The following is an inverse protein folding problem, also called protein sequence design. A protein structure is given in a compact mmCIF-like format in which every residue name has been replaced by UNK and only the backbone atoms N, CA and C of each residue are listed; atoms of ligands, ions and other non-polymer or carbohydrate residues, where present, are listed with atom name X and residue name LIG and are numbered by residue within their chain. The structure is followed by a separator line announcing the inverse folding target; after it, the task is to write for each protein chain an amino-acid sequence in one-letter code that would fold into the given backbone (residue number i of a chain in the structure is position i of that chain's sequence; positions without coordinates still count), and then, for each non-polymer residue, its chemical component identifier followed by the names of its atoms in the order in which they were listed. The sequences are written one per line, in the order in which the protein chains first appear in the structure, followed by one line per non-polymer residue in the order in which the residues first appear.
data_IF_222174821226
#
_entry.id   IF_222174821226
#
_cell.length_a   1.000
_cell.length_b   1.000
_cell.length_c   1.000
_cell.angle_alpha   90.00
_cell.angle_beta   90.00
_cell.angle_gamma   90.00
#
_symmetry.space_group_name_H-M   'P 1'
#
loop_
_entity.id
_entity.type
_entity.pdbx_description
1 polymer ?
#
# COMPACT_ATOMS: atom_id res chain seq x y z
N UNK A 1 -11.44 15.50 55.72
CA UNK A 1 -12.96 15.05 56.58
C UNK A 1 -14.14 15.49 55.68
N UNK A 2 -15.17 14.80 55.74
CA UNK A 2 -16.63 14.84 55.88
C UNK A 2 -17.42 16.18 55.81
N UNK A 3 -18.55 16.23 55.40
CA UNK A 3 -19.69 15.21 55.26
C UNK A 3 -20.56 16.10 54.40
N UNK A 4 -22.03 15.55 54.31
CA UNK A 4 -22.83 14.74 54.13
C UNK A 4 -24.28 15.02 54.22
N UNK A 5 -25.11 13.66 53.92
CA UNK A 5 -26.86 14.32 53.41
C UNK A 5 -27.21 14.34 52.22
N UNK A 6 -27.60 12.96 51.83
CA UNK A 6 -28.70 12.22 52.58
C UNK A 6 -30.08 13.32 52.73
N UNK A 7 -31.46 12.62 51.96
CA UNK A 7 -32.23 11.74 51.63
C UNK A 7 -32.94 12.08 50.66
N UNK A 8 -33.94 11.12 50.35
CA UNK A 8 -35.30 10.62 50.37
C UNK A 8 -36.33 11.14 48.94
N UNK A 9 -36.62 10.25 48.34
CA UNK A 9 -37.60 9.26 47.77
C UNK A 9 -38.66 9.26 48.93
N UNK A 10 -39.83 8.82 48.69
CA UNK A 10 -40.53 8.24 47.19
C UNK A 10 -42.35 8.55 47.07
N UNK A 11 -43.32 8.24 46.43
CA UNK A 11 -44.71 7.63 46.43
C UNK A 11 -45.16 8.81 45.76
N UNK A 12 -46.62 8.70 45.17
CA UNK A 12 -47.35 7.30 44.78
C UNK A 12 -48.56 7.57 43.67
N UNK A 13 -48.80 6.39 43.09
CA UNK A 13 -50.26 6.26 42.45
C UNK A 13 -51.11 7.03 41.36
N UNK A 14 -51.45 6.58 40.31
CA UNK A 14 -53.25 6.28 40.23
C UNK A 14 -53.76 6.01 39.13
N UNK A 15 -54.17 4.60 39.40
CA UNK A 15 -54.76 3.92 38.19
C UNK A 15 -56.18 4.04 38.03
N UNK A 16 -56.51 4.30 36.41
CA UNK A 16 -57.97 4.34 36.41
C UNK A 16 -58.50 3.28 35.62
N UNK A 17 -58.88 2.41 36.00
CA UNK A 17 -59.44 1.19 34.87
C UNK A 17 -60.96 1.74 35.05
N UNK A 18 -61.48 1.64 33.22
CA UNK A 18 -63.22 1.15 32.86
C UNK A 18 -63.29 0.35 31.77
N UNK A 19 -63.43 -0.98 32.76
CA UNK A 19 -64.40 -1.79 32.54
C UNK A 19 -65.23 -2.19 31.17
N UNK A 20 -65.90 -3.44 30.78
CA UNK A 20 -66.54 -3.57 29.61
C UNK A 20 -67.87 -3.88 29.23
N UNK A 21 -67.84 -4.76 27.93
CA UNK A 21 -69.39 -4.88 27.82
C UNK A 21 -69.41 -6.53 27.30
N UNK A 22 -70.24 -7.32 27.70
CA UNK A 22 -70.53 -8.90 27.48
C UNK A 22 -71.81 -9.24 26.50
N UNK A 23 -72.00 -10.14 26.01
CA UNK A 23 -72.21 -11.75 25.96
C UNK A 23 -73.11 -11.62 24.72
N UNK A 24 -73.09 -13.07 24.41
CA UNK A 24 -73.86 -13.98 23.91
C UNK A 24 -73.91 -13.93 22.07
N UNK A 25 -74.06 -15.24 21.10
CA UNK A 25 -74.44 -16.69 21.88
C UNK A 25 -74.07 -17.38 20.22
N UNK A 26 -73.56 -18.85 21.00
CA UNK A 26 -73.54 -20.35 20.06
C UNK A 26 -73.91 -20.08 18.71
N UNK A 27 -73.36 -20.85 17.76
CA UNK A 27 -74.10 -22.59 17.38
C UNK A 27 -72.73 -23.22 16.57
N UNK A 28 -72.72 -24.28 16.66
CA UNK A 28 -71.61 -25.19 15.83
C UNK A 28 -71.90 -26.32 14.82
N UNK A 29 -71.79 -26.89 14.44
CA UNK A 29 -70.52 -27.07 12.78
C UNK A 29 -71.29 -27.85 11.86
N UNK A 30 -71.03 -27.62 10.53
CA UNK A 30 -71.11 -28.52 9.18
C UNK A 30 -69.75 -29.22 8.61
N UNK A 31 -69.81 -30.08 8.38
CA UNK A 31 -68.48 -30.73 8.16
C UNK A 31 -68.61 -31.22 6.51
N UNK A 32 -67.68 -31.17 5.80
CA UNK A 32 -67.29 -31.88 4.30
C UNK A 32 -66.14 -30.95 3.57
N UNK A 33 -65.06 -31.69 4.10
CA UNK A 33 -63.85 -32.47 3.12
C UNK A 33 -63.99 -31.92 1.75
N UNK A 34 -62.44 -31.86 1.62
CA UNK A 34 -61.88 -31.92 0.04
C UNK A 34 -61.22 -30.67 -0.74
N UNK A 35 -60.47 -30.18 -0.79
CA UNK A 35 -59.74 -30.50 -1.48
C UNK A 35 -58.40 -29.42 -1.71
N UNK A 36 -57.14 -30.13 -2.25
CA UNK A 36 -56.08 -29.22 -2.37
C UNK A 36 -55.56 -27.86 -1.59
N UNK A 37 -54.45 -28.70 -0.42
CA UNK A 37 -53.44 -28.05 -0.30
C UNK A 37 -52.19 -27.68 -1.17
N UNK A 38 -52.35 -26.96 -1.84
CA UNK A 38 -51.75 -26.51 -2.89
C UNK A 38 -50.17 -26.41 -1.95
N UNK A 39 -49.11 -27.29 -2.25
CA UNK A 39 -47.91 -27.34 -1.67
C UNK A 39 -47.06 -26.53 -1.86
N UNK A 40 -46.61 -24.80 -1.45
CA UNK A 40 -45.95 -23.98 -1.96
C UNK A 40 -44.44 -24.33 -2.29
N UNK A 41 -43.85 -24.11 -3.40
CA UNK A 41 -42.76 -24.53 -3.47
C UNK A 41 -41.93 -24.02 -2.61
N UNK A 42 -40.72 -24.87 -2.07
CA UNK A 42 -39.79 -24.83 -1.24
C UNK A 42 -39.33 -23.45 -1.63
N UNK A 43 -39.02 -22.55 -0.49
CA UNK A 43 -37.82 -21.70 -0.69
C UNK A 43 -37.13 -21.50 -1.41
N UNK A 44 -36.62 -20.93 -2.46
CA UNK A 44 -35.15 -20.64 -3.29
C UNK A 44 -33.98 -20.85 -1.81
N UNK A 45 -33.24 -22.26 -2.34
CA UNK A 45 -32.29 -22.07 -1.44
C UNK A 45 -31.32 -20.87 -0.84
N UNK A 46 -30.82 -20.42 0.15
CA UNK A 46 -30.28 -19.20 0.69
C UNK A 46 -28.95 -19.43 -0.38
N UNK A 47 -29.22 -17.37 -0.99
CA UNK A 47 -27.92 -17.79 -1.41
C UNK A 47 -26.55 -18.05 -0.74
N UNK A 48 -25.56 -19.11 -1.72
CA UNK A 48 -24.73 -19.21 -1.03
C UNK A 48 -23.90 -18.31 -0.86
N UNK A 49 -23.34 -18.28 0.70
CA UNK A 49 -22.33 -16.94 1.15
C UNK A 49 -21.39 -17.04 0.22
N UNK A 50 -21.43 -15.69 -0.09
CA UNK A 50 -20.44 -14.87 -1.25
C UNK A 50 -19.06 -15.48 -0.60
N UNK A 51 -18.39 -16.34 -1.29
CA UNK A 51 -17.07 -16.58 -0.82
C UNK A 51 -16.26 -14.97 -0.95
N UNK A 52 -16.31 -14.05 -0.76
CA UNK A 52 -15.42 -13.07 -1.12
C UNK A 52 -14.36 -13.15 -0.49
N UNK A 53 -13.99 -14.40 0.63
CA UNK A 53 -12.75 -13.97 1.86
C UNK A 53 -12.58 -15.76 1.64
N UNK A 54 -12.75 -16.35 0.08
CA UNK A 54 -11.94 -18.25 0.19
C UNK A 54 -10.72 -17.93 -0.40
N UNK A 55 -9.74 -18.66 0.15
CA UNK A 55 -8.51 -18.71 -0.64
C UNK A 55 -8.53 -18.94 -1.88
N UNK A 56 -7.84 -18.41 -3.09
CA UNK A 56 -8.46 -18.43 -4.48
C UNK A 56 -7.80 -20.19 -4.60
N UNK A 57 -8.50 -20.61 -5.49
CA UNK A 57 -8.04 -21.88 -5.86
C UNK A 57 -7.04 -21.99 -6.60
N UNK A 58 -6.55 -23.42 -6.66
CA UNK A 58 -5.07 -23.77 -7.63
C UNK A 58 -5.44 -23.02 -8.90
N UNK A 59 -6.54 -23.27 -9.48
CA UNK A 59 -6.86 -23.30 -11.05
C UNK A 59 -7.45 -21.79 -11.18
N UNK A 60 -7.71 -20.65 -10.10
CA UNK A 60 -8.32 -19.49 -10.16
C UNK A 60 -7.13 -18.45 -10.21
N UNK A 61 -5.55 -19.24 -9.51
CA UNK A 61 -4.73 -18.29 -9.75
C UNK A 61 -3.66 -18.61 -10.83
N UNK A 62 -3.92 -20.20 -11.21
CA UNK A 62 -3.33 -19.98 -13.03
C UNK A 62 -4.21 -19.19 -13.87
N UNK A 63 -5.60 -18.96 -13.95
CA UNK A 63 -6.21 -17.89 -14.83
C UNK A 63 -5.60 -16.91 -14.34
N UNK A 64 -5.54 -16.19 -13.33
CA UNK A 64 -4.35 -14.75 -12.98
C UNK A 64 -3.50 -14.78 -13.49
N UNK A 65 -2.49 -15.81 -13.48
CA UNK A 65 -1.19 -15.81 -13.93
C UNK A 65 -0.84 -15.89 -15.42
N UNK A 66 -2.13 -16.06 -16.18
CA UNK A 66 -2.11 -16.10 -17.59
C UNK A 66 -2.81 -14.85 -18.21
N UNK A 67 -4.06 -14.36 -17.53
CA UNK A 67 -4.80 -13.34 -17.65
C UNK A 67 -4.21 -12.20 -17.75
N UNK A 68 -3.53 -11.46 -16.42
CA UNK A 68 -3.02 -10.36 -16.47
C UNK A 68 -1.71 -9.91 -17.12
N UNK A 69 -0.93 -10.88 -17.52
CA UNK A 69 0.18 -11.05 -18.40
C UNK A 69 -0.36 -10.42 -19.68
N UNK A 70 -1.47 -11.11 -20.17
CA UNK A 70 -2.58 -10.94 -21.41
C UNK A 70 -3.40 -9.60 -21.79
N UNK A 71 -3.53 -9.27 -20.28
CA UNK A 71 -4.31 -7.62 -20.33
C UNK A 71 -3.17 -6.87 -20.32
N UNK A 72 -1.94 -6.87 -19.86
CA UNK A 72 -0.69 -5.83 -20.04
C UNK A 72 -0.06 -5.87 -21.47
N UNK A 73 -0.20 -6.94 -22.29
CA UNK A 73 0.27 -7.11 -23.53
C UNK A 73 -0.88 -6.43 -24.51
N UNK A 74 -1.88 -6.64 -23.77
CA UNK A 74 -3.38 -5.67 -24.74
C UNK A 74 -3.73 -4.36 -24.41
N UNK A 75 -2.86 -4.07 -23.15
CA UNK A 75 -2.67 -2.43 -23.05
C UNK A 75 -4.37 -1.97 -22.32
N UNK A 76 -4.69 -3.36 -21.52
CA UNK A 76 -5.91 -3.23 -20.63
C UNK A 76 -5.19 -2.44 -19.31
N UNK A 77 -4.53 -1.57 -18.96
CA UNK A 77 -3.44 -2.04 -17.54
C UNK A 77 -4.75 -1.40 -16.15
N UNK A 78 -5.79 -0.93 -16.44
CA UNK A 78 -6.85 -0.61 -15.35
C UNK A 78 -7.38 -1.69 -15.09
N UNK A 79 -7.62 -2.95 -15.90
CA UNK A 79 -8.61 -4.12 -15.44
C UNK A 79 -7.49 -4.96 -15.00
N UNK A 80 -6.39 -5.32 -15.52
CA UNK A 80 -5.20 -6.12 -14.58
C UNK A 80 -4.98 -5.14 -13.55
N UNK A 81 -4.87 -3.89 -12.76
CA UNK A 81 -4.58 -3.58 -11.62
C UNK A 81 -5.72 -3.82 -10.58
N UNK A 82 -7.32 -3.88 -11.17
CA UNK A 82 -7.84 -4.39 -10.82
C UNK A 82 -7.90 -5.60 -10.32
N UNK A 83 -7.83 -6.19 -11.02
CA UNK A 83 -7.86 -7.96 -11.48
C UNK A 83 -6.70 -8.11 -9.88
N UNK A 84 -5.55 -7.76 -9.91
CA UNK A 84 -4.45 -7.72 -8.71
C UNK A 84 -4.62 -7.40 -7.53
N UNK A 85 -5.34 -5.98 -7.22
CA UNK A 85 -6.01 -5.91 -5.85
C UNK A 85 -7.11 -6.29 -5.56
N UNK A 86 -8.01 -6.93 -6.51
CA UNK A 86 -9.22 -8.29 -6.10
C UNK A 86 -8.38 -9.15 -5.61
N UNK A 87 -7.31 -9.65 -6.09
CA UNK A 87 -6.44 -10.67 -5.68
C UNK A 87 -6.06 -10.57 -4.51
N UNK A 88 -5.05 -9.57 -4.31
CA UNK A 88 -4.27 -9.13 -2.86
C UNK A 88 -5.39 -9.05 -1.88
N UNK A 89 -6.74 -8.84 -2.03
CA UNK A 89 -8.06 -9.05 -1.06
C UNK A 89 -8.12 -10.33 -0.87
N UNK A 90 -7.98 -11.15 -0.94
CA UNK A 90 -8.40 -12.94 -0.81
C UNK A 90 -7.20 -12.83 0.09
N UNK A 91 -7.56 -13.91 1.02
CA UNK A 91 -6.65 -14.45 1.85
C UNK A 91 -5.13 -15.12 1.44
N UNK A 92 -4.32 -14.34 1.90
CA UNK A 92 -2.76 -14.41 1.72
C UNK A 92 -2.48 -14.91 0.28
N UNK A 93 -2.58 -14.94 -0.91
CA UNK A 93 -1.33 -15.33 -2.12
C UNK A 93 -0.23 -14.67 -1.66
N UNK A 94 0.74 -15.82 -1.73
CA UNK A 94 2.02 -15.99 -2.23
C UNK A 94 2.67 -14.54 -3.33
N UNK A 95 3.31 -13.50 -2.93
CA UNK A 95 3.09 -12.56 -3.74
C UNK A 95 3.93 -13.08 -4.92
N UNK A 96 4.94 -14.10 -4.47
CA UNK A 96 6.02 -15.07 -5.87
C UNK A 96 4.72 -15.97 -6.51
N UNK A 97 3.53 -16.17 -6.10
CA UNK A 97 2.61 -16.89 -7.13
C UNK A 97 1.45 -15.93 -8.08
N UNK A 98 2.20 -14.92 -7.82
CA UNK A 98 1.04 -13.64 -8.58
C UNK A 98 1.93 -12.37 -9.62
N UNK A 99 1.47 -12.67 -10.79
CA UNK A 99 1.74 -12.03 -12.07
C UNK A 99 2.30 -10.69 -11.76
N UNK A 100 2.85 -10.10 -10.64
CA UNK A 100 3.00 -8.80 -10.33
C UNK A 100 4.35 -8.11 -11.26
N UNK A 101 5.54 -9.37 -11.27
CA UNK A 101 6.62 -8.41 -11.95
C UNK A 101 6.11 -8.45 -13.60
N UNK A 102 5.07 -9.24 -14.15
CA UNK A 102 4.67 -8.34 -15.45
C UNK A 102 3.49 -7.35 -15.64
N UNK A 103 2.80 -7.47 -14.53
CA UNK A 103 2.32 -5.38 -14.37
C UNK A 103 3.38 -4.63 -14.25
N UNK A 104 4.21 -4.81 -13.28
CA UNK A 104 4.88 -3.74 -12.94
C UNK A 104 5.83 -3.51 -14.03
N UNK A 105 6.47 -4.18 -14.76
CA UNK A 105 6.82 -3.74 -15.89
C UNK A 105 6.34 -3.49 -16.99
N UNK A 106 5.17 -3.98 -17.30
CA UNK A 106 4.49 -2.92 -18.32
C UNK A 106 3.72 -1.72 -18.01
N UNK A 107 3.85 -1.70 -16.73
CA UNK A 107 3.38 0.14 -16.29
C UNK A 107 4.92 0.95 -16.17
N UNK A 108 5.96 0.14 -16.16
CA UNK A 108 7.23 1.00 -16.01
C UNK A 108 7.28 1.57 -17.69
N UNK A 109 7.46 0.53 -18.63
CA UNK A 109 7.59 0.40 -19.90
C UNK A 109 6.99 1.31 -20.98
N UNK A 110 5.51 1.88 -20.25
CA UNK A 110 5.28 2.12 -21.20
C UNK A 110 5.48 3.53 -21.40
N UNK A 111 5.46 4.18 -22.95
CA UNK A 111 6.06 5.53 -23.32
C UNK A 111 5.18 6.34 -22.85
N UNK A 112 4.08 6.20 -22.53
CA UNK A 112 3.16 7.43 -21.98
C UNK A 112 4.03 8.13 -20.28
N UNK A 113 4.09 9.02 -20.36
CA UNK A 113 4.95 9.57 -19.16
C UNK A 113 4.10 9.52 -18.35
N UNK A 114 2.47 9.16 -17.94
CA UNK A 114 1.49 9.59 -17.21
C UNK A 114 2.03 7.66 -16.33
N UNK A 115 2.08 8.81 -14.82
CA UNK A 115 2.10 7.35 -13.74
C UNK A 115 0.46 6.86 -13.24
N UNK A 116 -0.39 7.07 -13.70
CA UNK A 116 -1.57 6.81 -13.17
C UNK A 116 -1.98 5.90 -12.73
N UNK A 117 -1.64 4.37 -13.69
CA UNK A 117 -1.80 3.36 -13.88
C UNK A 117 -1.09 2.33 -12.52
N UNK A 118 0.02 3.14 -11.83
CA UNK A 118 1.01 2.79 -10.78
C UNK A 118 0.73 3.51 -9.87
N UNK A 119 0.39 4.97 -9.44
CA UNK A 119 -0.33 5.36 -8.60
C UNK A 119 -1.80 4.93 -8.70
N UNK A 120 -2.76 4.19 -9.22
CA UNK A 120 -3.84 3.83 -8.90
C UNK A 120 -3.42 2.20 -7.84
N UNK A 121 -2.44 1.40 -8.45
CA UNK A 121 -2.23 0.17 -7.50
C UNK A 121 -1.22 1.08 -6.61
N UNK A 122 -0.89 1.79 -6.01
CA UNK A 122 0.09 2.21 -4.59
C UNK A 122 -1.37 2.61 -4.03
N UNK A 123 -2.12 3.67 -4.63
CA UNK A 123 -3.49 3.63 -3.55
C UNK A 123 -4.47 2.62 -3.75
N UNK A 124 -4.66 1.36 -4.19
CA UNK A 124 -4.69 0.41 -4.13
C UNK A 124 -4.26 -0.73 -3.22
N UNK A 125 -2.54 -0.67 -2.88
CA UNK A 125 -2.16 -1.07 -1.76
C UNK A 125 -2.35 -0.13 -0.28
N UNK A 126 -2.41 1.03 -0.03
CA UNK A 126 -2.39 1.82 0.55
C UNK A 126 -3.56 1.67 1.22
N UNK A 127 -4.91 1.36 0.76
CA UNK A 127 -6.64 1.56 1.10
C UNK A 127 -6.76 -0.33 1.33
N UNK A 128 -5.65 -1.13 1.40
CA UNK A 128 -5.85 -2.84 1.54
C UNK A 128 -5.69 -3.12 2.63
N UNK A 129 -6.64 -3.41 3.81
CA UNK A 129 -6.15 -3.48 5.21
C UNK A 129 -5.35 -5.09 5.35
N UNK A 130 -5.29 -5.93 4.49
CA UNK A 130 -5.27 -7.21 3.75
C UNK A 130 -3.74 -7.67 3.45
N UNK A 131 -3.07 -6.02 2.85
CA UNK A 131 -1.70 -6.36 2.18
C UNK A 131 -0.85 -6.41 3.48
N UNK A 132 0.01 -7.23 3.76
CA UNK A 132 1.12 -7.30 4.51
C UNK A 132 2.20 -5.81 4.13
N UNK A 133 2.69 -4.90 5.07
CA UNK A 133 3.48 -4.00 4.86
C UNK A 133 4.61 -4.39 3.81
N UNK A 134 5.27 -6.01 4.40
CA UNK A 134 6.55 -6.44 3.61
C UNK A 134 6.18 -6.85 2.46
N UNK A 135 4.41 -7.36 1.99
CA UNK A 135 4.13 -6.99 0.42
C UNK A 135 4.08 -6.06 -0.27
N UNK A 136 3.86 -4.76 0.53
CA UNK A 136 3.25 -3.64 -0.34
C UNK A 136 4.73 -3.03 -0.38
N UNK A 137 6.10 -2.81 0.43
CA UNK A 137 7.32 -2.96 0.54
C UNK A 137 8.47 -3.61 -0.95
N UNK A 138 8.12 -4.65 -0.94
CA UNK A 138 8.31 -5.59 -1.41
C UNK A 138 7.70 -5.23 -3.24
N UNK A 139 6.41 -5.12 -3.53
CA UNK A 139 6.01 -4.35 -4.59
C UNK A 139 6.29 -2.74 -5.19
N UNK A 140 6.29 -2.09 -3.95
CA UNK A 140 6.91 -0.53 -4.08
C UNK A 140 8.62 -0.39 -4.76
N UNK A 141 9.37 -1.14 -3.94
CA UNK A 141 10.89 -1.91 -4.48
C UNK A 141 11.03 -2.18 -5.92
N UNK A 142 10.06 -3.16 -6.31
CA UNK A 142 10.38 -3.63 -7.75
C UNK A 142 9.86 -2.40 -8.93
N UNK A 143 8.69 -1.46 -8.35
CA UNK A 143 8.40 -0.63 -8.82
C UNK A 143 9.56 0.59 -9.02
N UNK A 144 10.66 1.00 -7.79
CA UNK A 144 11.47 1.54 -8.17
C UNK A 144 12.35 0.98 -9.33
N UNK A 145 12.86 -0.48 -9.11
CA UNK A 145 14.01 -0.93 -9.50
C UNK A 145 13.52 -0.46 -11.34
N UNK A 146 11.88 -1.20 -11.41
CA UNK A 146 11.91 -1.24 -12.44
C UNK A 146 11.59 0.06 -13.04
N UNK A 147 11.33 1.18 -12.73
CA UNK A 147 11.42 2.43 -13.09
C UNK A 147 12.57 2.92 -13.45
N UNK A 148 13.55 2.69 -12.72
CA UNK A 148 15.30 2.87 -12.79
C UNK A 148 15.70 2.28 -14.20
N UNK A 149 15.34 0.61 -13.81
CA UNK A 149 16.17 0.28 -15.55
C UNK A 149 15.16 0.27 -17.06
N UNK A 150 14.28 1.50 -16.92
CA UNK A 150 13.28 2.10 -17.81
C UNK A 150 13.75 3.63 -18.07
N UNK A 151 14.76 3.72 -17.65
CA UNK A 151 15.54 5.14 -17.51
C UNK A 151 14.62 6.35 -17.02
N UNK A 152 13.60 5.90 -16.02
CA UNK A 152 12.77 6.55 -15.74
C UNK A 152 12.95 7.35 -14.25
N UNK A 153 13.72 7.67 -13.64
CA UNK A 153 14.60 8.10 -12.06
C UNK A 153 13.84 9.21 -11.85
N UNK A 154 12.69 10.12 -12.21
CA UNK A 154 11.91 10.96 -11.84
C UNK A 154 10.77 10.03 -11.15
N UNK A 155 10.21 9.04 -11.85
CA UNK A 155 8.80 8.47 -11.83
C UNK A 155 9.39 7.52 -10.20
N UNK A 156 10.43 7.08 -10.49
CA UNK A 156 11.44 6.16 -9.56
C UNK A 156 11.49 6.90 -8.21
N UNK A 157 11.54 8.10 -7.90
CA UNK A 157 12.17 9.29 -6.73
C UNK A 157 10.57 9.16 -6.42
N UNK A 158 9.20 9.10 -6.94
CA UNK A 158 7.68 9.55 -6.85
C UNK A 158 7.23 8.43 -6.12
N UNK A 159 7.69 7.11 -6.62
CA UNK A 159 7.36 6.20 -5.58
C UNK A 159 8.52 6.12 -4.55
N UNK A 160 9.64 6.40 -4.68
CA UNK A 160 10.10 6.49 -2.92
C UNK A 160 9.59 7.83 -2.31
N UNK A 161 9.62 8.45 -2.84
CA UNK A 161 8.37 9.63 -2.19
C UNK A 161 7.17 9.04 -1.36
N UNK A 162 6.52 8.39 -2.38
CA UNK A 162 5.24 7.52 -1.62
C UNK A 162 5.33 6.76 -0.38
N UNK A 163 6.49 6.43 -0.36
CA UNK A 163 7.00 5.36 0.52
C UNK A 163 7.32 5.85 1.80
N UNK A 164 7.76 6.71 1.78
CA UNK A 164 8.27 8.08 2.79
C UNK A 164 7.04 8.62 3.24
N UNK A 165 6.03 8.69 3.04
CA UNK A 165 4.73 9.52 4.07
C UNK A 165 4.49 8.99 4.89
N UNK A 166 4.28 9.79 6.12
CA UNK A 166 4.23 9.79 7.30
C UNK A 166 2.85 8.68 8.08
N UNK A 167 2.11 8.14 6.53
CA UNK A 167 0.66 7.11 6.91
C UNK A 167 1.44 5.97 5.53
N UNK A 168 2.32 6.06 5.36
CA UNK A 168 2.75 4.93 4.23
C UNK A 168 2.76 3.45 5.24
N UNK A 169 2.55 2.49 4.30
CA UNK A 169 2.67 1.18 5.09
C UNK A 169 3.83 0.58 4.68
N UNK A 170 4.96 1.13 4.17
CA UNK A 170 5.89 0.56 3.92
C UNK A 170 7.04 1.09 5.25
N UNK A 171 7.88 0.37 5.83
CA UNK A 171 9.10 0.10 6.26
C UNK A 171 9.91 0.87 5.11
N UNK A 172 10.57 1.68 5.07
CA UNK A 172 11.82 1.85 4.13
C UNK A 172 13.02 1.30 4.77
N UNK A 173 13.50 0.14 3.69
CA UNK A 173 14.78 -0.35 3.99
C UNK A 173 16.04 0.26 3.61
N UNK A 174 17.02 -0.05 4.37
CA UNK A 174 18.75 0.36 3.49
C UNK A 174 18.83 -0.09 2.17
N UNK A 175 18.21 -0.86 1.66
CA UNK A 175 18.33 -1.29 0.12
C UNK A 175 17.58 -0.64 -0.51
N UNK A 176 16.82 -0.09 -0.33
CA UNK A 176 15.45 0.74 -1.58
C UNK A 176 16.47 2.50 -1.30
N UNK A 177 16.95 2.51 -0.35
CA UNK A 177 17.66 4.17 -0.55
C UNK A 177 19.03 3.34 -1.32
N UNK A 178 19.71 2.51 -1.00
CA UNK A 178 20.67 2.06 -1.75
C UNK A 178 20.50 2.24 -3.59
N UNK A 179 19.33 1.64 -3.92
CA UNK A 179 18.56 1.17 -5.30
C UNK A 179 18.77 2.74 -5.59
N UNK A 180 17.94 3.57 -5.08
CA UNK A 180 17.33 4.73 -5.62
C UNK A 180 18.76 5.65 -6.11
N UNK A 181 19.68 5.69 -4.88
CA UNK A 181 21.11 6.51 -4.88
C UNK A 181 21.67 6.31 -5.72
N UNK A 182 21.99 4.93 -6.56
CA UNK A 182 23.19 4.32 -7.18
C UNK A 182 22.31 4.64 -8.62
N UNK A 183 20.55 4.54 -9.10
CA UNK A 183 19.71 4.64 -10.20
C UNK A 183 20.01 5.79 -10.70
N UNK A 184 20.26 6.99 -9.28
CA UNK A 184 19.78 8.21 -9.63
C UNK A 184 21.41 8.49 -10.27
N UNK A 185 22.80 8.41 -9.97
CA UNK A 185 23.80 8.74 -10.21
C UNK A 185 23.86 8.14 -11.57
N UNK A 186 23.38 7.02 -12.11
CA UNK A 186 23.73 6.40 -13.05
C UNK A 186 22.96 7.28 -14.30
N UNK A 187 22.17 7.35 -13.81
CA UNK A 187 21.06 8.74 -14.97
C UNK A 187 21.53 9.71 -14.96
N UNK A 188 22.37 10.33 -14.26
CA UNK A 188 22.74 11.91 -14.08
C UNK A 188 22.35 12.71 -13.19
N UNK A 189 21.58 12.18 -12.31
CA UNK A 189 20.49 13.03 -11.61
C UNK A 189 21.35 12.78 -9.90
N UNK A 190 22.17 13.85 -10.08
CA UNK A 190 23.45 13.82 -8.81
C UNK A 190 22.70 14.83 -7.43
N UNK A 191 22.07 15.83 -8.20
CA UNK A 191 21.49 16.63 -6.98
C UNK A 191 20.49 15.38 -5.74
N UNK A 192 19.51 15.12 -6.97
CA UNK A 192 18.56 14.14 -6.33
C UNK A 192 19.18 13.01 -5.59
N UNK A 193 20.29 12.42 -6.22
CA UNK A 193 21.09 11.34 -5.68
C UNK A 193 21.63 11.48 -4.08
N UNK A 194 22.43 13.01 -3.52
CA UNK A 194 22.91 13.35 -2.92
C UNK A 194 21.97 14.19 -1.42
N UNK A 195 20.56 14.22 -2.25
CA UNK A 195 19.30 14.30 -1.40
C UNK A 195 18.57 13.36 -0.35
N UNK A 196 18.75 11.81 -1.55
CA UNK A 196 18.47 11.24 -0.45
C UNK A 196 19.60 10.45 0.18
N UNK A 197 20.82 10.23 -0.32
CA UNK A 197 22.27 9.75 0.26
C UNK A 197 21.89 10.72 1.48
N UNK A 198 21.73 11.84 1.84
CA UNK A 198 21.24 12.27 2.99
C UNK A 198 20.62 12.22 4.02
N UNK A 199 19.15 11.59 3.23
CA UNK A 199 17.94 10.96 3.58
C UNK A 199 18.54 9.86 4.62
N UNK A 200 19.30 9.28 3.33
CA UNK A 200 19.85 7.77 4.03
C UNK A 200 20.45 7.75 5.48
N UNK A 201 22.04 8.77 5.50
CA UNK A 201 22.36 8.89 6.88
C UNK A 201 21.57 9.21 7.64
N UNK A 202 20.78 10.19 7.65
CA UNK A 202 19.83 10.42 8.84
C UNK A 202 19.00 9.23 9.41
N UNK A 203 18.27 8.29 7.99
CA UNK A 203 17.14 7.51 8.53
C UNK A 203 17.82 6.13 9.03
N UNK A 204 19.12 5.96 8.44
CA UNK A 204 19.61 4.33 8.37
C UNK A 204 21.16 4.23 9.53
N UNK A 205 21.36 5.59 9.87
CA UNK A 205 22.51 5.88 10.75
C UNK A 205 23.71 5.83 9.08
N UNK A 206 24.95 6.51 9.74
CA UNK A 206 26.16 6.80 9.23
C UNK A 206 26.93 5.21 9.17
N UNK A 207 27.16 4.97 10.02
CA UNK A 207 27.54 3.17 9.72
C UNK A 207 26.98 2.48 8.63
N UNK A 208 25.56 2.16 7.95
CA UNK A 208 25.00 1.39 7.33
C UNK A 208 25.35 2.21 6.11
N UNK A 209 25.48 3.69 5.55
CA UNK A 209 25.90 4.28 4.60
C UNK A 209 27.36 4.05 4.39
N UNK A 210 28.52 3.82 5.29
CA UNK A 210 29.66 3.82 4.91
C UNK A 210 30.37 2.28 4.48
N UNK A 211 28.85 0.91 5.35
CA UNK A 211 29.14 -0.01 4.78
C UNK A 211 29.05 -0.48 3.49
N UNK A 212 28.46 0.95 2.67
CA UNK A 212 27.34 0.35 1.24
C UNK A 212 28.56 1.37 0.12
N UNK A 213 28.19 0.42 -1.06
CA UNK A 213 28.82 1.40 -2.18
C UNK A 213 28.21 2.56 -3.01
N UNK A 214 27.35 3.63 -2.02
CA UNK A 214 26.56 4.31 -2.34
C UNK A 214 27.64 5.63 -2.55
N UNK A 215 28.49 5.98 -1.37
CA UNK A 215 29.34 6.89 -1.24
C UNK A 215 29.95 7.21 -2.84
N UNK A 216 30.64 5.94 -3.15
CA UNK A 216 31.78 5.90 -4.18
C UNK A 216 30.60 5.95 -5.45
N UNK A 217 29.34 5.75 -5.56
CA UNK A 217 28.43 6.14 -6.51
C UNK A 217 28.35 7.45 -6.95
N UNK A 218 27.90 7.75 -5.57
CA UNK A 218 28.08 9.63 -5.86
C UNK A 218 28.83 10.46 -5.95
N UNK A 219 30.10 10.15 -5.75
CA UNK A 219 31.52 10.47 -6.10
C UNK A 219 31.75 10.58 -7.52
N UNK A 220 31.72 9.76 -8.02
CA UNK A 220 31.22 9.31 -9.37
C UNK A 220 30.70 9.90 -10.21
N UNK A 221 29.50 10.38 -9.28
CA UNK A 221 28.65 11.19 -10.22
C UNK A 221 28.59 12.71 -10.15
N UNK A 222 29.73 13.27 -9.15
CA UNK A 222 29.99 14.43 -8.76
C UNK A 222 30.90 14.80 -9.84
N UNK A 223 32.13 13.38 -10.62
CA UNK A 223 33.46 14.30 -11.10
C UNK A 223 32.54 14.14 -12.31
N UNK A 224 31.51 13.34 -12.73
CA UNK A 224 30.87 13.72 -13.87
C UNK A 224 30.69 14.68 -14.21
N UNK A 225 30.15 15.20 -13.29
CA UNK A 225 29.65 17.05 -12.98
C UNK A 225 30.97 17.88 -12.71
N UNK A 226 31.64 17.45 -13.40
CA UNK A 226 33.70 18.57 -13.06
C UNK A 226 33.52 19.13 -11.47
N UNK A 227 32.52 18.34 -10.15
CA UNK A 227 32.26 18.97 -8.97
C UNK A 227 33.69 18.23 -8.27
N UNK A 228 34.45 18.36 -8.59
CA UNK A 228 36.41 17.62 -7.90
C UNK A 228 36.24 18.39 -6.61
N UNK A 229 36.33 19.17 -6.27
CA UNK A 229 36.60 19.43 -4.68
C UNK A 229 35.37 18.60 -3.67
N UNK A 230 34.05 18.70 -4.10
CA UNK A 230 32.92 18.76 -3.57
C UNK A 230 33.10 16.95 -3.13
N UNK A 231 33.16 16.17 -4.26
CA UNK A 231 33.72 14.56 -4.48
C UNK A 231 34.65 14.47 -3.59
N UNK A 232 35.80 15.19 -3.53
CA UNK A 232 36.81 15.00 -2.54
C UNK A 232 36.85 15.22 -0.72
N UNK A 233 36.14 16.13 -0.82
CA UNK A 233 35.18 16.83 0.64
C UNK A 233 34.49 15.69 1.21
N UNK A 234 33.89 15.15 0.47
CA UNK A 234 32.54 13.78 0.58
C UNK A 234 33.32 13.09 1.20
N UNK A 235 33.96 11.87 0.54
CA UNK A 235 35.02 10.84 0.33
C UNK A 235 35.85 11.43 1.69
N UNK A 236 36.31 12.49 2.22
CA UNK A 236 37.02 12.72 3.27
C UNK A 236 36.22 13.01 4.48
N UNK A 237 34.66 13.43 4.29
CA UNK A 237 33.94 13.23 5.17
C UNK A 237 33.43 11.66 5.51
N UNK A 238 33.03 10.93 4.98
CA UNK A 238 33.07 9.61 5.22
C UNK A 238 33.80 8.58 5.19
N UNK A 239 35.13 9.00 5.29
CA UNK A 239 36.17 8.30 5.63
C UNK A 239 36.70 8.50 7.41
N UNK A 240 36.06 9.62 7.90
CA UNK A 240 36.73 9.96 9.08
C UNK A 240 37.79 10.83 9.32
N UNK A 241 38.39 11.32 8.16
CA UNK A 241 39.64 12.22 7.91
C UNK A 241 39.12 13.85 7.58
N UNK A 242 37.52 14.12 7.51
CA UNK A 242 36.93 15.66 7.23
C UNK A 242 36.85 16.39 8.27
N UNK A 243 37.28 17.44 8.12
CA UNK A 243 37.23 18.76 9.29
C UNK A 243 35.51 18.45 9.94
N UNK A 244 34.60 18.58 8.88
CA UNK A 244 33.05 18.59 8.63
C UNK A 244 32.36 17.36 9.18
N UNK A 245 31.25 17.31 9.74
CA UNK A 245 30.54 15.89 9.33
C UNK A 245 29.97 15.78 8.32
N UNK A 246 29.61 14.17 7.85
CA UNK A 246 29.04 14.06 6.49
C UNK A 246 28.09 14.66 5.98
N UNK A 247 26.74 15.15 7.06
CA UNK A 247 26.20 15.43 6.92
C UNK A 247 25.99 17.33 6.85
N UNK A 248 27.09 17.92 7.32
CA UNK A 248 27.06 19.51 7.13
C UNK A 248 27.73 19.23 5.64
N UNK A 249 28.83 18.36 4.97
CA UNK A 249 29.09 18.80 3.95
C UNK A 249 28.30 18.80 2.61
N UNK A 250 27.48 17.37 2.68
CA UNK A 250 26.15 17.14 2.35
C UNK A 250 25.52 18.50 1.77
N UNK A 251 24.50 19.11 3.09
CA UNK A 251 24.21 20.19 3.31
C UNK A 251 24.34 21.23 2.54
N UNK A 252 25.76 21.39 2.51
CA UNK A 252 26.48 22.61 1.96
C UNK A 252 26.51 22.46 0.71
N UNK A 253 27.03 20.98 0.04
CA UNK A 253 26.65 20.94 -1.52
C UNK A 253 25.92 20.99 -2.11
N UNK A 254 24.38 20.29 -1.87
CA UNK A 254 23.31 20.37 -1.79
C UNK A 254 22.13 21.95 -1.70
N UNK A 255 23.16 22.69 -0.92
CA UNK A 255 22.41 24.24 -0.45
C UNK A 255 23.02 24.93 -2.12
N UNK A 256 24.23 24.75 -2.00
CA UNK A 256 25.28 25.84 -3.07
C UNK A 256 24.86 25.03 -4.36
N UNK A 257 24.26 24.08 -4.74
CA UNK A 257 23.66 23.79 -6.53
C UNK A 257 23.09 24.31 -7.01
N UNK A 258 24.29 24.73 -8.17
CA UNK A 258 23.28 25.87 -9.25
C UNK A 258 23.33 24.89 -10.61
N UNK A 259 22.27 24.82 -11.19
CA UNK A 259 21.77 24.11 -12.22
C UNK A 259 22.44 24.88 -13.82
#
# INVERSE_FOLDING_TARGET
MRGFGRALSPLSASASLLQPVRRCASTPPLVSSDTAAAAQPAPPPPPRPLKLWARLTPEEMEQVNRLVPRLCNSNHLPEAVRLLDACLLTHQPALESLPIPALVRRLCCSDEPDMTHSMALLTALLHNPRCSAANVSAICSMLVHSYLDHRRPREALKVFDWMRRPNSPCPLEPSVYRAVVQGLCRHGKTLEALRVLRQMVDGCGFEVVVASDVTACVHSSLLREARIRDAQELDRAFAGAGEEEPMEVLDRIIHNWQD
#
